data_IF_964194188921
#
_entry.id   IF_964194188921
#
_cell.length_a   1.000
_cell.length_b   1.000
_cell.length_c   1.000
_cell.angle_alpha   90.00
_cell.angle_beta   90.00
_cell.angle_gamma   90.00
#
_symmetry.space_group_name_H-M   'P 1'
#
loop_
_entity.id
_entity.type
_entity.pdbx_description
1 polymer ?
#
# COMPACT_ATOMS: atom_id res chain seq x y z
N UNK A 1 4.76 31.16 -9.18
CA UNK A 1 4.16 30.65 -7.99
C UNK A 1 3.39 28.79 -8.09
N UNK A 2 4.03 27.71 -8.12
CA UNK A 2 3.62 26.91 -8.82
C UNK A 2 2.55 26.09 -7.29
N UNK A 3 1.49 26.14 -7.61
CA UNK A 3 0.46 25.64 -6.50
C UNK A 3 0.62 23.97 -6.73
N UNK A 4 1.30 23.93 -5.50
CA UNK A 4 1.38 22.02 -5.06
C UNK A 4 -0.50 21.69 -4.98
N UNK A 5 -0.39 20.91 -5.89
CA UNK A 5 -1.92 20.17 -6.25
C UNK A 5 -1.95 19.81 -4.38
N UNK A 6 -2.84 20.32 -3.53
CA UNK A 6 -3.31 19.64 -2.49
C UNK A 6 -3.44 18.56 -2.21
N UNK A 7 -3.02 17.27 -2.31
CA UNK A 7 -3.55 15.85 -2.35
C UNK A 7 -4.92 15.95 -1.86
N UNK A 8 -6.11 15.09 -2.68
CA UNK A 8 -7.03 15.38 -2.31
C UNK A 8 -6.96 14.61 -0.90
N UNK A 9 -8.37 14.87 -0.17
CA UNK A 9 -8.75 14.50 0.97
C UNK A 9 -9.82 13.21 0.75
N UNK A 10 -10.12 13.43 -0.32
CA UNK A 10 -11.26 11.93 -0.61
C UNK A 10 -10.27 10.82 -1.69
N UNK A 11 -11.16 9.85 -1.25
CA UNK A 11 -10.57 8.77 -2.25
C UNK A 11 -11.57 8.50 -3.06
N UNK A 12 -11.78 8.48 -4.51
CA UNK A 12 -12.06 8.31 -5.71
C UNK A 12 -12.06 7.17 -6.71
N UNK A 13 -10.94 6.51 -6.50
CA UNK A 13 -10.90 5.36 -6.99
C UNK A 13 -11.46 3.64 -6.20
N UNK A 14 -11.73 2.85 -6.78
CA UNK A 14 -12.15 1.51 -6.08
C UNK A 14 -10.27 0.84 -5.82
N UNK A 15 -9.21 0.85 -6.49
CA UNK A 15 -8.11 0.68 -6.54
C UNK A 15 -7.37 1.46 -5.44
N UNK A 16 -6.56 1.23 -4.66
CA UNK A 16 -6.00 2.22 -3.97
C UNK A 16 -4.54 1.65 -3.46
N UNK A 17 -3.11 1.84 -3.76
CA UNK A 17 -2.07 1.40 -3.51
C UNK A 17 -1.64 2.18 -2.02
N UNK A 18 -1.03 1.66 -0.86
CA UNK A 18 -0.85 2.36 0.55
C UNK A 18 0.68 1.81 0.23
N UNK A 19 1.35 3.03 -0.02
CA UNK A 19 2.74 2.81 -0.46
C UNK A 19 3.92 3.22 0.98
N UNK A 20 4.95 3.37 0.77
CA UNK A 20 5.78 3.50 2.51
C UNK A 20 6.26 4.82 2.16
N UNK A 21 6.21 5.65 0.90
CA UNK A 21 6.91 6.77 0.75
C UNK A 21 6.79 7.27 -0.70
N UNK A 22 7.37 8.56 -1.22
CA UNK A 22 7.54 9.05 -2.24
C UNK A 22 8.14 8.41 -3.32
N UNK A 23 9.43 7.76 -2.91
CA UNK A 23 10.08 6.61 -4.18
C UNK A 23 9.27 5.83 -4.98
N UNK A 24 8.78 5.12 -4.18
CA UNK A 24 7.81 4.06 -4.21
C UNK A 24 6.30 4.94 -5.06
N UNK A 25 6.08 5.74 -4.52
CA UNK A 25 4.82 6.30 -5.27
C UNK A 25 5.14 6.83 -6.75
N UNK A 26 6.64 7.62 -6.62
CA UNK A 26 6.76 7.99 -8.43
C UNK A 26 6.97 6.59 -8.88
N UNK A 27 7.53 5.52 -8.32
CA UNK A 27 7.81 4.29 -9.19
C UNK A 27 6.98 3.76 -9.76
N UNK A 28 5.82 3.29 -8.89
CA UNK A 28 4.86 2.35 -9.29
C UNK A 28 3.39 3.28 -9.96
N UNK A 29 3.72 4.96 -9.83
CA UNK A 29 2.92 5.92 -10.77
C UNK A 29 3.39 5.72 -12.14
N UNK A 30 4.85 5.23 -12.75
CA UNK A 30 5.70 5.51 -13.85
C UNK A 30 5.44 4.14 -14.27
N UNK A 31 5.85 2.87 -13.31
CA UNK A 31 5.50 1.66 -13.87
C UNK A 31 3.81 1.11 -14.40
N UNK A 32 2.58 1.63 -13.41
CA UNK A 32 1.51 1.23 -14.00
C UNK A 32 1.30 2.46 -15.59
N UNK A 33 1.38 3.37 -15.42
CA UNK A 33 1.63 4.24 -16.66
C UNK A 33 2.04 3.43 -18.18
N UNK A 34 3.25 3.15 -17.71
CA UNK A 34 4.59 2.44 -18.76
C UNK A 34 3.10 1.38 -19.02
N UNK A 35 2.79 0.26 -17.85
CA UNK A 35 2.21 -0.99 -18.16
C UNK A 35 0.82 -0.55 -19.19
N UNK A 36 -0.03 0.28 -19.11
CA UNK A 36 -1.31 1.14 -19.49
C UNK A 36 -2.05 0.58 -18.23
N UNK A 37 -2.11 0.23 -17.25
CA UNK A 37 -2.97 -0.21 -16.71
C UNK A 37 -3.52 1.26 -15.87
N UNK A 38 -4.77 1.91 -15.64
CA UNK A 38 -5.03 3.09 -14.79
C UNK A 38 -6.29 2.48 -13.83
N UNK A 39 -7.29 3.66 -13.32
CA UNK A 39 -8.02 3.50 -12.59
C UNK A 39 -7.31 3.53 -10.91
N UNK A 40 -6.39 3.52 -10.93
CA UNK A 40 -6.14 3.25 -9.04
C UNK A 40 -5.41 4.83 -8.48
N UNK A 41 -5.67 4.64 -7.32
CA UNK A 41 -4.77 5.57 -6.71
C UNK A 41 -3.21 5.32 -5.99
N UNK A 42 -2.62 6.05 -6.05
CA UNK A 42 -1.53 5.94 -4.79
C UNK A 42 -1.58 6.62 -3.29
N UNK A 43 -1.30 6.36 -2.25
CA UNK A 43 -1.40 7.00 -1.01
C UNK A 43 -0.05 6.60 0.06
N UNK A 44 0.41 7.81 -0.13
CA UNK A 44 1.88 7.74 0.71
C UNK A 44 1.64 7.73 2.17
N UNK A 45 2.04 6.49 2.91
CA UNK A 45 1.34 5.98 4.16
C UNK A 45 2.75 6.19 5.22
N UNK A 46 3.85 6.63 5.10
CA UNK A 46 4.73 6.68 5.39
C UNK A 46 5.37 5.32 5.83
N UNK A 47 6.94 5.84 6.16
CA UNK A 47 7.76 4.30 6.60
C UNK A 47 7.33 3.79 7.80
N UNK A 48 7.83 3.05 8.77
CA UNK A 48 7.43 1.86 9.98
C UNK A 48 6.42 2.42 10.84
N UNK A 49 6.86 3.97 11.32
CA UNK A 49 6.25 4.38 12.62
C UNK A 49 5.04 5.22 12.05
N UNK A 50 5.20 5.30 10.90
CA UNK A 50 3.64 6.32 10.01
C UNK A 50 2.52 5.28 9.66
N UNK A 51 2.95 4.30 9.14
CA UNK A 51 2.07 3.11 8.93
C UNK A 51 1.19 2.12 9.93
N UNK A 52 1.73 2.45 11.10
CA UNK A 52 0.70 2.41 12.39
C UNK A 52 -0.16 3.36 12.47
N UNK A 53 0.11 4.50 12.16
CA UNK A 53 -1.11 5.57 12.13
C UNK A 53 -1.94 5.75 10.97
N UNK A 54 -1.23 5.85 9.87
CA UNK A 54 -2.07 6.46 8.02
C UNK A 54 -2.43 5.32 7.88
N UNK A 55 -1.91 4.25 8.03
CA UNK A 55 -2.87 3.42 7.29
C UNK A 55 -4.16 3.47 7.97
N UNK A 56 -4.91 2.76 9.22
CA UNK A 56 -5.59 3.22 10.05
C UNK A 56 -6.46 4.25 9.87
N UNK A 57 -6.15 5.84 9.64
CA UNK A 57 -6.48 7.03 8.86
C UNK A 57 -6.86 6.83 7.76
N UNK A 58 -5.99 6.17 6.52
CA UNK A 58 -6.66 6.06 5.02
C UNK A 58 -7.76 5.28 5.70
N UNK A 59 -8.30 3.97 6.52
CA UNK A 59 -9.24 3.37 6.06
C UNK A 59 -10.54 4.07 7.13
N UNK A 60 -10.02 5.21 7.92
CA UNK A 60 -11.25 5.91 8.38
C UNK A 60 -12.09 7.17 7.57
N UNK A 61 -11.12 7.09 6.29
CA UNK A 61 -12.01 7.97 5.16
C UNK A 61 -13.40 7.67 4.69
N UNK A 62 -14.35 8.44 4.61
CA UNK A 62 -15.43 8.15 4.32
C UNK A 62 -15.74 7.45 3.15
N UNK A 63 -15.11 7.46 1.91
CA UNK A 63 -14.65 7.10 0.87
C UNK A 63 -13.86 5.65 0.72
N UNK A 64 -13.53 5.80 1.95
CA UNK A 64 -12.97 4.16 2.13
C UNK A 64 -13.81 3.30 1.86
N UNK A 65 -15.12 3.09 2.13
CA UNK A 65 -16.17 1.71 1.79
C UNK A 65 -16.24 1.21 0.85
N UNK A 66 -15.95 2.23 -0.50
CA UNK A 66 -16.05 2.08 -1.85
C UNK A 66 -14.85 1.62 -2.33
N UNK A 67 -14.07 1.32 -1.82
CA UNK A 67 -12.57 0.20 -2.11
C UNK A 67 -12.77 -0.75 -2.20
N UNK A 68 -12.31 -1.45 -3.03
CA UNK A 68 -12.24 -3.13 -3.71
C UNK A 68 -11.03 -3.66 -3.50
N UNK A 69 -10.15 -2.78 -4.06
CA UNK A 69 -8.63 -3.79 -3.78
C UNK A 69 -7.61 -2.10 -3.17
N UNK A 70 -6.95 -3.32 -2.02
CA UNK A 70 -6.52 -2.22 -1.43
C UNK A 70 -4.69 -3.25 -1.73
N UNK A 71 -3.62 -2.64 -1.93
CA UNK A 71 -2.36 -3.31 -2.22
C UNK A 71 -1.75 -2.33 -1.15
N UNK A 72 -0.99 -2.91 -0.47
CA UNK A 72 -0.02 -2.53 0.58
C UNK A 72 1.66 -2.74 0.24
N UNK A 73 2.40 -1.77 -0.20
CA UNK A 73 3.51 -1.72 -0.41
C UNK A 73 4.42 -1.27 0.19
N UNK A 74 5.63 -2.18 0.95
CA UNK A 74 6.39 -1.41 1.94
C UNK A 74 8.01 -2.30 1.54
N UNK A 75 9.05 -1.74 2.07
CA UNK A 75 10.36 -1.75 1.58
C UNK A 75 10.48 -3.15 2.99
N UNK A 76 11.10 -4.09 2.85
CA UNK A 76 11.40 -5.53 3.96
C UNK A 76 12.75 -4.76 4.74
N UNK A 77 13.41 -3.26 4.44
CA UNK A 77 14.38 -2.76 5.30
C UNK A 77 15.35 -4.21 6.10
N UNK A 78 15.14 -4.82 7.22
CA UNK A 78 16.45 -5.82 7.29
C UNK A 78 15.63 -7.00 7.63
N UNK A 79 13.85 -7.26 7.28
CA UNK A 79 13.72 -8.21 7.04
C UNK A 79 12.21 -8.44 6.10
N UNK A 80 11.79 -9.13 5.29
CA UNK A 80 10.33 -9.24 5.06
C UNK A 80 9.56 -9.90 5.26
N UNK A 81 10.15 -10.99 6.03
CA UNK A 81 9.09 -11.55 7.06
C UNK A 81 8.46 -10.33 8.16
N UNK A 82 9.44 -10.08 8.76
CA UNK A 82 9.30 -8.96 9.98
C UNK A 82 8.37 -7.66 9.63
N UNK A 83 8.43 -7.37 8.74
CA UNK A 83 7.70 -5.93 7.94
C UNK A 83 6.80 -6.60 7.31
N UNK A 84 6.22 -7.91 7.21
CA UNK A 84 5.44 -8.40 6.55
C UNK A 84 4.24 -8.48 7.89
N UNK A 85 4.82 -9.19 9.07
CA UNK A 85 3.80 -9.69 10.44
C UNK A 85 3.52 -8.21 10.68
N UNK A 86 4.31 -7.07 10.35
CA UNK A 86 3.97 -5.63 10.85
C UNK A 86 2.71 -5.49 10.22
N UNK A 87 2.76 -5.25 8.79
CA UNK A 87 1.78 -4.88 8.23
C UNK A 87 0.40 -5.95 8.60
N UNK A 88 0.70 -6.98 8.81
CA UNK A 88 -0.77 -7.69 9.32
C UNK A 88 -1.28 -7.64 10.41
N UNK A 89 -0.45 -7.15 11.24
CA UNK A 89 -0.78 -6.73 13.14
C UNK A 89 -1.93 -5.46 12.65
N UNK A 90 -1.16 -4.70 11.87
CA UNK A 90 -1.87 -3.28 11.28
C UNK A 90 -3.28 -3.47 10.96
N UNK A 91 -3.66 -4.39 9.91
CA UNK A 91 -4.74 -5.00 9.10
C UNK A 91 -5.79 -5.56 10.12
N UNK A 92 -4.73 -6.73 11.03
CA UNK A 92 -6.16 -6.95 12.12
C UNK A 92 -7.02 -6.39 13.41
N UNK A 93 -5.75 -5.47 13.30
CA UNK A 93 -6.11 -4.34 14.51
C UNK A 93 -7.37 -3.50 13.90
N UNK A 94 -7.27 -3.10 12.54
CA UNK A 94 -8.17 -2.42 11.62
C UNK A 94 -9.37 -3.38 11.40
N UNK A 95 -9.46 -4.19 11.43
CA UNK A 95 -10.53 -5.23 10.85
C UNK A 95 -10.35 -5.33 9.67
N UNK A 96 -9.44 -5.42 8.97
CA UNK A 96 -9.32 -5.49 7.63
C UNK A 96 -8.94 -6.62 6.90
N UNK A 97 -9.34 -8.02 5.48
CA UNK A 97 -8.52 -8.76 5.40
C UNK A 97 -7.16 -9.20 5.41
N UNK A 98 -6.94 -9.88 6.14
CA UNK A 98 -4.71 -10.24 5.97
C UNK A 98 -4.53 -11.19 4.95
N UNK A 99 -3.64 -11.10 4.58
CA UNK A 99 -3.15 -12.36 3.05
C UNK A 99 -2.69 -13.20 4.44
N UNK A 100 -2.46 -14.33 4.13
CA UNK A 100 -1.80 -15.65 4.72
C UNK A 100 -0.18 -15.72 4.30
N UNK A 101 0.26 -14.73 3.12
CA UNK A 101 1.64 -14.74 2.58
C UNK A 101 1.83 -13.32 2.30
N UNK A 102 2.94 -12.86 1.57
CA UNK A 102 3.51 -11.68 1.18
C UNK A 102 3.37 -12.50 -0.49
N UNK A 103 2.79 -11.07 -1.24
CA UNK A 103 2.61 -11.74 -2.63
C UNK A 103 1.33 -12.26 -3.13
N UNK A 104 0.41 -11.87 -1.68
CA UNK A 104 -1.08 -12.91 -1.98
C UNK A 104 -1.87 -12.01 -1.64
N UNK A 105 -3.17 -11.71 -2.96
CA UNK A 105 -3.98 -11.24 -2.16
C UNK A 105 -5.13 -12.43 -1.72
N UNK A 106 -6.25 -11.26 -0.60
CA UNK A 106 -7.29 -12.07 0.18
C UNK A 106 -8.40 -12.59 -0.51
N UNK A 107 -9.18 -13.18 -0.23
CA UNK A 107 -10.46 -13.62 -0.57
C UNK A 107 -12.14 -13.20 -0.08
N UNK A 108 -11.64 -11.72 0.37
CA UNK A 108 -13.14 -12.05 1.30
C UNK A 108 -14.78 -12.61 0.42
N UNK A 109 -15.44 -12.81 1.32
CA UNK A 109 -17.10 -13.18 0.72
C UNK A 109 -17.68 -11.73 1.34
N UNK A 110 -16.96 -11.04 2.22
CA UNK A 110 -18.39 -10.65 3.01
C UNK A 110 -17.77 -8.97 2.42
N UNK A 111 -17.78 -8.98 0.97
CA UNK A 111 -17.90 -7.32 0.49
C UNK A 111 -16.90 -6.59 1.11
N UNK A 112 -15.96 -6.92 2.15
CA UNK A 112 -14.71 -6.10 2.49
C UNK A 112 -14.12 -6.00 1.45
N UNK A 113 -12.59 -5.32 1.35
CA UNK A 113 -12.07 -4.98 0.28
C UNK A 113 -10.74 -6.09 0.22
N UNK A 114 -10.62 -6.61 -1.08
CA UNK A 114 -9.48 -7.46 -1.61
C UNK A 114 -8.31 -6.79 -0.96
N UNK A 115 -7.45 -7.43 -0.24
CA UNK A 115 -6.10 -6.61 0.25
C UNK A 115 -4.89 -7.61 -0.11
N UNK A 116 -3.84 -7.13 -0.59
CA UNK A 116 -2.63 -7.82 -0.85
C UNK A 116 -1.51 -7.00 -0.35
N UNK A 117 -0.12 -7.51 0.18
CA UNK A 117 0.89 -6.69 0.54
C UNK A 117 2.32 -7.33 0.06
N UNK A 118 3.02 -6.27 -0.71
CA UNK A 118 4.18 -6.59 -1.82
C UNK A 118 5.18 -6.04 -0.55
N UNK A 119 6.19 -6.77 -0.19
CA UNK A 119 7.26 -6.33 0.32
C UNK A 119 8.42 -6.12 -0.88
N UNK A 120 9.05 -4.95 -1.07
CA UNK A 120 9.55 -4.60 -1.58
C UNK A 120 11.58 -5.45 -1.01
N UNK A 121 12.27 -5.61 -1.80
CA UNK A 121 12.11 -5.45 -3.72
C UNK A 121 11.39 -6.99 -4.12
N UNK A 122 11.33 -7.96 -3.23
CA UNK A 122 10.64 -8.51 -3.65
C UNK A 122 11.01 -10.30 -3.01
N UNK A 123 11.45 -11.35 -4.09
CA UNK A 123 12.43 -11.91 -3.55
C UNK A 123 13.11 -12.25 -2.74
N UNK A 124 13.63 -10.77 -2.05
CA UNK A 124 14.98 -10.74 -1.39
C UNK A 124 14.52 -10.78 0.11
N UNK A 125 15.30 -10.92 1.41
CA UNK A 125 14.91 -11.28 2.91
C UNK A 125 15.28 -9.83 3.21
N UNK A 126 15.51 -8.53 2.51
CA UNK A 126 15.83 -7.36 2.70
C UNK A 126 16.32 -6.34 2.19
N UNK A 127 16.30 -4.94 2.04
CA UNK A 127 16.40 -4.23 1.27
C UNK A 127 15.45 -3.19 0.90
N UNK A 128 15.34 -2.57 -0.05
CA UNK A 128 14.46 -1.10 -0.52
C UNK A 128 14.92 -1.20 -1.96
N UNK A 129 13.52 -0.30 -2.52
CA UNK A 129 12.96 -0.18 -3.59
C UNK A 129 14.89 0.68 -4.36
N UNK A 130 15.47 1.39 -4.30
CA UNK A 130 16.64 1.36 -4.36
C UNK A 130 17.32 0.36 -4.57
N UNK A 131 17.48 -0.98 -4.17
CA UNK A 131 18.57 -1.97 -4.06
C UNK A 131 17.80 -2.79 -5.14
N UNK A 132 16.63 -2.14 -6.21
CA UNK A 132 15.92 -3.25 -7.23
C UNK A 132 16.82 -2.22 -8.11
N UNK A 133 16.59 -0.65 -8.13
CA UNK A 133 16.86 0.05 -8.95
C UNK A 133 18.08 1.09 -9.39
N UNK A 134 18.47 0.68 -8.17
CA UNK A 134 19.71 1.82 -8.28
C UNK A 134 21.12 1.44 -7.65
#
# INVERSE_FOLDING_TARGET
MGNALKESDKIVSKIVLAVEGKDEKNFFEALLKYMGIGGYEIHDVGGKDQFITKLPALKKKTDFKDVRILAIIRDAEESAENTFKSVVNILQNIKLPTPAKVNQFTSPEDGTPVVGVYIMPGNADSGMLEDLCL
#
